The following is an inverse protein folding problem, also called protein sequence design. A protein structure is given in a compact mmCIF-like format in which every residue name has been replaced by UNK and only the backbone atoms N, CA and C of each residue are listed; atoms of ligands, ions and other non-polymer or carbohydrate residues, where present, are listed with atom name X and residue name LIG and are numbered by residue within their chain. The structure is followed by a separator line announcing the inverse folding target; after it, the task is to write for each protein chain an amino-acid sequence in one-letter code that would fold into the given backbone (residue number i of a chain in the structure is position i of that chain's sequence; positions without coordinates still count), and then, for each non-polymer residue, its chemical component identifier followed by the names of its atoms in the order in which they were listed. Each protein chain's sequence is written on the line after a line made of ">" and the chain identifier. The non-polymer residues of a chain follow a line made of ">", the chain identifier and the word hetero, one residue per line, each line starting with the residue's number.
data_IF_517972148325
#
_entry.id   IF_517972148325
#
_cell.length_a   1.000
_cell.length_b   1.000
_cell.length_c   1.000
_cell.angle_alpha   90.00
_cell.angle_beta   90.00
_cell.angle_gamma   90.00
#
_symmetry.space_group_name_H-M   'P 1'
#
loop_
_entity.id
_entity.type
_entity.pdbx_description
1 polymer ?
#
# COMPACT_ATOMS: atom_id res chain seq x y z
N UNK A 1 27.17 -2.25 21.06
CA UNK A 1 25.61 -2.12 20.45
C UNK A 1 25.43 -2.88 19.70
N UNK A 2 24.28 -3.45 19.57
CA UNK A 2 24.43 -4.68 18.53
C UNK A 2 23.84 -4.29 17.26
N UNK A 3 24.86 -4.57 16.30
CA UNK A 3 24.81 -3.84 15.12
C UNK A 3 23.39 -5.08 14.41
N UNK A 4 22.38 -3.79 13.45
CA UNK A 4 21.24 -4.48 13.10
C UNK A 4 21.93 -4.75 11.67
N UNK A 5 21.67 -6.12 11.26
CA UNK A 5 21.96 -6.57 9.97
C UNK A 5 20.63 -6.54 9.31
N UNK A 6 20.39 -5.77 8.29
CA UNK A 6 19.55 -5.50 7.35
C UNK A 6 19.18 -6.15 6.13
N UNK A 7 20.65 -7.04 6.07
CA UNK A 7 20.69 -8.27 4.77
C UNK A 7 19.32 -9.35 4.76
N UNK A 8 19.07 -9.26 6.49
CA UNK A 8 17.92 -10.45 6.86
C UNK A 8 16.81 -9.70 7.54
N UNK A 9 16.39 -8.95 6.65
CA UNK A 9 15.49 -8.15 7.75
C UNK A 9 14.04 -8.02 5.92
N UNK A 10 12.80 -8.38 6.10
CA UNK A 10 12.15 -7.90 5.52
C UNK A 10 11.86 -6.17 4.90
N UNK A 11 11.84 -5.15 3.76
CA UNK A 11 11.71 -3.51 4.02
C UNK A 11 10.39 -3.56 4.38
N UNK A 12 9.17 -4.17 4.35
CA UNK A 12 7.97 -4.28 4.70
C UNK A 12 7.52 -4.71 6.05
N UNK A 13 8.02 -5.56 6.86
CA UNK A 13 7.48 -5.83 8.04
C UNK A 13 8.60 -6.46 9.08
N UNK A 14 9.86 -6.07 9.02
CA UNK A 14 11.22 -5.88 9.87
C UNK A 14 11.53 -7.46 10.40
N UNK A 15 10.83 -8.71 9.62
CA UNK A 15 10.46 -9.72 9.80
C UNK A 15 12.01 -10.81 9.02
N UNK A 16 12.55 -11.58 9.67
CA UNK A 16 13.71 -12.25 9.08
C UNK A 16 12.73 -13.49 8.03
N UNK A 17 13.28 -13.80 7.13
CA UNK A 17 12.15 -15.13 5.87
C UNK A 17 13.48 -15.62 5.54
N UNK A 18 13.00 -17.48 4.88
CA UNK A 18 13.60 -17.60 4.58
C UNK A 18 13.71 -17.46 2.29
N UNK A 19 12.94 -16.14 2.01
CA UNK A 19 12.93 -16.12 0.77
C UNK A 19 12.65 -14.61 0.88
N UNK A 20 13.15 -14.31 -0.13
CA UNK A 20 13.73 -12.43 -0.66
C UNK A 20 13.10 -12.49 -1.98
N UNK A 21 13.00 -11.66 -2.09
CA UNK A 21 12.75 -10.61 -3.76
C UNK A 21 13.54 -9.69 -3.46
N UNK A 22 14.52 -8.94 -4.28
CA UNK A 22 15.07 -7.97 -4.41
C UNK A 22 13.70 -6.85 -5.03
N UNK A 23 13.83 -5.84 -4.26
CA UNK A 23 13.46 -4.48 -4.11
C UNK A 23 13.86 -3.87 -6.08
N UNK A 24 14.87 -4.09 -5.86
CA UNK A 24 15.40 -3.58 -7.50
C UNK A 24 15.62 -4.02 -9.00
N UNK A 25 15.27 -5.36 -8.75
CA UNK A 25 15.72 -5.93 -9.86
C UNK A 25 14.63 -7.24 -9.31
N UNK A 26 13.93 -7.25 -8.15
CA UNK A 26 12.57 -8.40 -8.47
C UNK A 26 11.20 -7.48 -9.11
N UNK A 27 10.47 -8.38 -9.83
CA UNK A 27 9.35 -8.35 -10.61
C UNK A 27 8.23 -8.73 -9.64
N UNK A 28 6.95 -8.10 -9.68
CA UNK A 28 5.89 -8.77 -9.53
C UNK A 28 5.42 -9.17 -11.00
N UNK A 29 4.13 -10.29 -10.47
CA UNK A 29 3.23 -11.01 -11.08
C UNK A 29 3.53 -10.49 -12.47
N UNK A 30 2.56 -9.28 -12.26
CA UNK A 30 2.60 -8.75 -13.77
C UNK A 30 3.72 -7.83 -14.27
N UNK A 31 4.84 -8.35 -14.08
CA UNK A 31 6.68 -8.23 -14.43
C UNK A 31 6.68 -6.30 -14.29
N UNK A 32 6.16 -5.81 -13.78
CA UNK A 32 6.00 -4.55 -12.67
C UNK A 32 6.88 -4.98 -11.56
N UNK A 33 8.00 -3.71 -11.82
CA UNK A 33 9.38 -3.75 -10.94
C UNK A 33 8.60 -3.59 -9.49
N UNK A 34 9.47 -4.15 -8.59
CA UNK A 34 8.97 -4.07 -7.18
C UNK A 34 8.79 -2.69 -6.81
N UNK A 35 9.63 -1.82 -6.83
CA UNK A 35 9.75 -0.56 -6.46
C UNK A 35 8.69 0.67 -6.78
N UNK A 36 8.27 -0.05 -7.80
CA UNK A 36 7.15 0.70 -8.53
C UNK A 36 6.04 0.52 -8.07
N UNK A 37 5.70 -0.91 -7.91
CA UNK A 37 4.85 -1.68 -7.04
C UNK A 37 4.31 -0.81 -5.50
N UNK A 38 5.57 -0.71 -5.00
CA UNK A 38 5.59 -0.30 -3.28
C UNK A 38 4.89 1.44 -3.70
N UNK A 39 5.47 2.29 -4.09
CA UNK A 39 5.23 3.66 -4.76
C UNK A 39 3.96 3.51 -4.81
N UNK A 40 3.30 2.91 -5.90
CA UNK A 40 1.52 2.37 -6.57
C UNK A 40 0.95 2.32 -5.41
N UNK A 41 1.36 1.21 -4.53
CA UNK A 41 0.48 0.62 -3.30
C UNK A 41 0.25 1.40 -2.05
N UNK A 42 1.39 1.68 -1.55
CA UNK A 42 1.84 2.06 -0.52
C UNK A 42 2.29 4.04 -0.26
N UNK A 43 2.55 4.14 -1.27
CA UNK A 43 2.91 5.52 -1.56
C UNK A 43 4.72 5.83 -0.80
N UNK A 44 5.30 4.63 -0.77
CA UNK A 44 6.35 4.33 -0.65
C UNK A 44 7.84 4.15 -1.46
N UNK A 45 8.27 5.31 -1.02
CA UNK A 45 9.64 5.73 -2.13
C UNK A 45 10.75 4.97 -1.62
N UNK A 46 11.39 4.33 -2.12
CA UNK A 46 12.93 3.65 -2.04
C UNK A 46 13.85 3.81 -2.91
N UNK A 47 14.98 3.90 -2.17
CA UNK A 47 16.11 4.21 -2.95
C UNK A 47 17.51 3.00 -2.44
N UNK A 48 18.09 2.76 -3.74
CA UNK A 48 19.18 1.88 -2.75
C UNK A 48 20.63 1.99 -1.76
N UNK A 49 20.46 3.35 -1.80
CA UNK A 49 21.27 4.14 -0.90
C UNK A 49 20.44 5.00 0.43
N UNK A 50 19.60 4.32 0.88
CA UNK A 50 18.60 4.45 1.54
C UNK A 50 18.76 3.96 3.11
N UNK A 51 19.92 3.15 3.03
CA UNK A 51 20.78 2.74 4.13
C UNK A 51 19.42 1.76 5.26
N UNK A 52 18.72 1.11 4.09
CA UNK A 52 17.59 -0.03 4.50
C UNK A 52 16.96 -1.42 4.27
N UNK A 53 16.15 -1.93 4.51
CA UNK A 53 16.77 -3.63 3.29
C UNK A 53 16.31 -3.65 2.51
N UNK A 54 16.66 -4.09 1.64
CA UNK A 54 16.81 -3.72 -0.45
C UNK A 54 15.91 -5.30 -0.55
N UNK A 55 15.61 -5.89 0.51
CA UNK A 55 14.61 -7.32 0.35
C UNK A 55 13.05 -7.27 0.73
N UNK A 56 11.85 -7.66 0.04
CA UNK A 56 10.77 -7.85 0.06
C UNK A 56 10.65 -9.65 0.54
N UNK A 57 10.04 -10.10 1.77
CA UNK A 57 9.87 -11.43 1.70
C UNK A 57 8.39 -12.19 1.51
N UNK A 58 8.70 -13.02 0.76
CA UNK A 58 7.56 -13.96 0.01
C UNK A 58 5.98 -13.41 0.51
N UNK A 59 5.53 -13.43 1.87
CA UNK A 59 4.60 -13.07 2.39
C UNK A 59 4.08 -11.55 2.03
N UNK A 60 4.88 -11.05 2.03
CA UNK A 60 4.62 -9.69 2.41
C UNK A 60 4.60 -9.08 0.59
N UNK A 61 5.62 -9.91 -0.45
CA UNK A 61 5.26 -9.80 -1.87
C UNK A 61 4.07 -10.48 -2.44
N UNK A 62 3.37 -11.31 -1.42
CA UNK A 62 1.73 -11.65 -1.81
C UNK A 62 0.87 -10.73 -1.31
N UNK A 63 0.72 -10.29 -0.36
CA UNK A 63 0.05 -9.51 0.07
C UNK A 63 -0.19 -8.26 -1.00
N UNK A 64 1.77 -7.67 -1.26
CA UNK A 64 1.62 -6.45 -2.30
C UNK A 64 1.16 -6.29 -3.42
N UNK A 65 0.69 -7.44 -4.01
CA UNK A 65 0.07 -8.38 -5.33
C UNK A 65 -1.18 -8.19 -5.27
N UNK A 66 -1.85 -8.44 -3.88
CA UNK A 66 -3.35 -8.32 -3.89
C UNK A 66 -3.99 -7.00 -3.71
N UNK A 67 -3.23 -6.17 -2.94
CA UNK A 67 -3.39 -4.90 -3.15
C UNK A 67 -3.22 -3.92 -4.29
N UNK A 68 -2.22 -3.96 -4.97
CA UNK A 68 -1.61 -3.83 -6.40
C UNK A 68 -2.85 -4.21 -7.70
N UNK A 69 -3.43 -5.35 -7.42
CA UNK A 69 -4.98 -5.79 -8.33
C UNK A 69 -5.69 -5.29 -7.66
N UNK A 70 -6.03 -5.08 -6.54
CA UNK A 70 -7.28 -4.73 -5.74
C UNK A 70 -7.62 -2.98 -6.30
N UNK A 71 -6.41 -1.87 -5.81
CA UNK A 71 -6.05 -0.71 -6.05
C UNK A 71 -6.25 -0.18 -7.38
N UNK A 72 -5.77 -1.33 -8.53
CA UNK A 72 -5.99 -0.95 -10.35
C UNK A 72 -7.41 -1.16 -10.88
N UNK A 73 -7.93 -2.17 -9.99
CA UNK A 73 -9.74 -2.28 -10.17
C UNK A 73 -9.99 -1.16 -9.56
N UNK A 74 -9.85 -0.85 -8.63
CA UNK A 74 -10.66 0.62 -8.32
C UNK A 74 -10.37 1.53 -8.99
N UNK A 75 -9.00 1.94 -9.36
CA UNK A 75 -9.00 3.02 -10.25
C UNK A 75 -9.80 3.05 -11.81
N UNK A 76 -9.36 1.71 -12.18
CA UNK A 76 -10.47 0.94 -13.61
C UNK A 76 -11.51 1.92 -13.27
N UNK A 77 -12.23 1.27 -12.35
CA UNK A 77 -13.92 2.03 -11.72
C UNK A 77 -14.13 3.02 -11.70
N UNK A 78 -13.48 3.65 -11.16
CA UNK A 78 -13.17 5.46 -10.90
C UNK A 78 -13.43 5.86 -12.64
N UNK A 79 -12.38 5.63 -13.14
CA UNK A 79 -12.31 6.11 -14.67
C UNK A 79 -13.31 5.55 -15.56
N UNK A 80 -14.27 4.73 -15.27
CA UNK A 80 -15.35 4.27 -16.29
C UNK A 80 -16.39 4.84 -15.77
N UNK A 81 -16.85 5.22 -14.00
CA UNK A 81 -17.65 5.68 -13.68
C UNK A 81 -17.62 7.28 -14.12
N UNK A 82 -16.61 8.26 -14.17
CA UNK A 82 -16.35 9.27 -14.42
C UNK A 82 -16.26 9.13 -16.38
N UNK A 83 -15.97 8.52 -17.04
CA UNK A 83 -16.51 8.70 -18.16
C UNK A 83 -17.69 8.43 -18.93
N UNK A 84 -18.80 7.59 -17.54
CA UNK A 84 -20.23 7.52 -18.06
C UNK A 84 -20.92 8.58 -17.35
N UNK A 85 -20.20 9.44 -16.53
CA UNK A 85 -20.73 10.98 -16.22
C UNK A 85 -20.16 11.81 -17.10
N UNK A 86 -19.02 11.69 -17.67
CA UNK A 86 -18.62 12.35 -18.97
C UNK A 86 -19.36 12.46 -20.52
N UNK A 87 -20.35 11.23 -20.45
CA UNK A 87 -21.19 11.56 -21.41
C UNK A 87 -22.37 12.49 -21.00
N UNK A 88 -22.44 12.89 -19.78
CA UNK A 88 -23.04 14.12 -19.75
C UNK A 88 -22.36 15.63 -20.09
N UNK A 89 -21.57 15.72 -20.80
CA UNK A 89 -20.57 16.82 -21.18
C UNK A 89 -19.15 17.25 -20.78
N UNK A 90 -18.34 16.72 -21.77
CA UNK A 90 -16.93 17.52 -21.98
C UNK A 90 -15.54 17.25 -20.86
N UNK A 91 -14.66 16.81 -21.43
CA UNK A 91 -13.47 17.07 -21.11
C UNK A 91 -12.35 16.23 -19.93
N UNK A 92 -11.25 15.95 -19.68
CA UNK A 92 -10.27 15.58 -18.93
C UNK A 92 -9.78 16.59 -18.16
N UNK A 93 -9.46 16.16 -16.97
CA UNK A 93 -8.42 16.37 -16.24
C UNK A 93 -7.41 15.87 -15.78
N UNK A 94 -6.21 16.17 -15.89
CA UNK A 94 -4.98 15.62 -15.46
C UNK A 94 -5.24 15.83 -13.95
N UNK A 95 -5.00 14.76 -12.79
CA UNK A 95 -4.76 15.31 -11.27
C UNK A 95 -3.60 14.95 -11.18
N UNK A 96 -2.34 15.83 -10.78
CA UNK A 96 -1.61 15.86 -9.80
C UNK A 96 -2.18 15.90 -8.56
N UNK A 97 -1.74 15.01 -7.81
CA UNK A 97 -2.46 14.96 -6.12
C UNK A 97 -1.41 16.00 -5.48
N UNK A 98 -1.64 17.33 -5.13
CA UNK A 98 -1.58 17.65 -4.27
C UNK A 98 -1.38 17.26 -3.16
N UNK A 99 -0.69 16.77 -2.22
CA UNK A 99 -0.36 16.34 -0.88
C UNK A 99 -0.83 17.54 0.33
N UNK A 100 -2.02 17.93 0.09
CA UNK A 100 -2.40 18.64 1.19
C UNK A 100 -2.38 17.73 2.92
N UNK A 101 -0.89 18.63 3.70
CA UNK A 101 -1.25 18.11 4.81
C UNK A 101 -1.86 18.30 5.79
N UNK A 102 -2.83 16.34 6.42
CA UNK A 102 -3.47 16.76 7.21
C UNK A 102 -2.58 16.52 8.30
N UNK A 103 -2.82 17.69 8.97
CA UNK A 103 -2.72 18.30 10.83
C UNK A 103 -4.10 17.76 11.37
N UNK A 104 -4.45 16.80 12.00
CA UNK A 104 -4.88 17.50 13.36
C UNK A 104 -5.33 16.30 14.16
N UNK A 105 -4.74 16.14 15.14
CA UNK A 105 -5.03 15.53 16.24
C UNK A 105 -6.95 16.16 16.61
N UNK A 106 -6.96 14.68 16.68
CA UNK A 106 -8.35 14.76 17.44
C UNK A 106 -9.11 13.05 17.92
N UNK A 107 -9.01 12.77 19.34
CA UNK A 107 -9.26 12.24 20.28
C UNK A 107 -10.35 11.02 19.60
N UNK A 108 -9.97 9.62 19.75
CA UNK A 108 -11.08 8.81 19.78
C UNK A 108 -11.86 8.45 20.76
N UNK A 109 -12.74 8.93 21.46
CA UNK A 109 -13.24 8.46 22.70
C UNK A 109 -14.30 7.13 22.75
N UNK A 110 -13.32 6.13 23.82
CA UNK A 110 -13.39 5.17 23.88
C UNK A 110 -15.25 4.55 23.64
N UNK A 111 -16.01 4.89 24.23
CA UNK A 111 -17.33 5.20 24.47
C UNK A 111 -18.80 4.63 23.93
N UNK A 112 -18.39 3.57 22.78
CA UNK A 112 -19.18 3.56 21.60
C UNK A 112 -19.52 1.87 21.32
N UNK A 113 -18.33 1.36 21.87
CA UNK A 113 -18.19 -0.24 21.66
C UNK A 113 -19.19 -1.31 22.84
N UNK A 114 -20.02 -0.78 23.58
CA UNK A 114 -20.63 -1.18 24.26
C UNK A 114 -21.97 -1.70 23.68
N UNK A 115 -22.45 -1.08 22.57
CA UNK A 115 -23.57 -1.37 22.53
C UNK A 115 -24.59 -2.34 21.73
N UNK A 116 -23.65 -3.68 20.87
CA UNK A 116 -23.75 -4.53 20.09
C UNK A 116 -23.27 -6.09 20.96
N UNK A 117 -22.88 -6.10 22.55
CA UNK A 117 -22.47 -6.96 22.71
C UNK A 117 -24.14 -8.08 23.79
N UNK A 118 -25.07 -7.40 23.83
CA UNK A 118 -26.12 -7.67 24.47
C UNK A 118 -27.77 -8.15 23.58
N UNK A 119 -27.37 -9.00 22.42
CA UNK A 119 -28.06 -9.23 21.85
C UNK A 119 -28.37 -10.68 21.45
N UNK A 120 -27.76 -11.70 21.93
CA UNK A 120 -27.58 -13.51 21.98
C UNK A 120 -27.82 -13.95 23.40
N UNK A 121 -29.47 -13.54 24.12
CA UNK A 121 -29.11 -14.36 25.05
C UNK A 121 -30.73 -14.06 25.39
N UNK A 122 -31.55 -14.68 24.52
CA UNK A 122 -33.32 -15.33 25.01
C UNK A 122 -33.56 -16.45 24.15
#
# INVERSE_FOLDING_TARGET
>A
MNEINFDTLCRLCLRNSFFYMHIYVGQSVDKSPIYEVLNFVYDLEVSVDDGLPEYVCRDCLLKLKEFETYKRKAHRAKSELLSLKGNVEGSCVKEEIEEDEIRDEQQINETEIKVMATKIRT
#
